data_IF_020706035154
#
_entry.id   IF_020706035154
#
_cell.length_a   1.000
_cell.length_b   1.000
_cell.length_c   1.000
_cell.angle_alpha   90.00
_cell.angle_beta   90.00
_cell.angle_gamma   90.00
#
_symmetry.space_group_name_H-M   'P 1'
#
loop_
_entity.id
_entity.type
_entity.pdbx_description
1 polymer ?
#
# COMPACT_ATOMS: atom_id res chain seq x y z
N UNK A 1 27.48 -33.06 -25.52
CA UNK A 1 26.63 -33.64 -24.19
C UNK A 1 27.04 -32.62 -23.50
N UNK A 2 28.34 -31.89 -23.41
CA UNK A 2 28.60 -31.35 -21.82
C UNK A 2 27.93 -30.25 -21.64
N UNK A 3 27.96 -29.23 -22.72
CA UNK A 3 27.32 -27.79 -22.79
C UNK A 3 25.84 -27.58 -22.64
N UNK A 4 25.41 -28.94 -22.57
CA UNK A 4 23.88 -28.82 -22.52
C UNK A 4 23.43 -29.02 -21.19
N UNK A 5 24.49 -30.00 -20.52
CA UNK A 5 24.55 -30.07 -18.78
C UNK A 5 24.94 -28.79 -18.21
N UNK A 6 26.04 -28.09 -18.84
CA UNK A 6 26.20 -26.67 -17.92
C UNK A 6 25.70 -25.97 -18.16
N UNK A 7 24.62 -25.61 -19.15
CA UNK A 7 23.43 -24.52 -19.82
C UNK A 7 22.28 -25.12 -18.76
N UNK A 8 21.82 -25.90 -18.62
CA UNK A 8 20.64 -26.24 -17.34
C UNK A 8 21.48 -26.16 -15.87
N UNK A 9 22.56 -26.09 -15.55
CA UNK A 9 23.21 -26.04 -14.45
C UNK A 9 23.10 -24.81 -14.08
N UNK A 10 23.09 -23.70 -14.91
CA UNK A 10 23.19 -22.41 -14.93
C UNK A 10 22.20 -21.95 -14.92
N UNK A 11 21.12 -22.56 -15.35
CA UNK A 11 19.60 -22.08 -15.42
C UNK A 11 19.13 -22.36 -13.88
N UNK A 12 19.83 -23.69 -13.47
CA UNK A 12 18.93 -24.07 -12.09
C UNK A 12 19.44 -23.03 -10.87
N UNK A 13 20.60 -22.69 -11.35
CA UNK A 13 21.12 -21.71 -10.04
C UNK A 13 20.84 -20.28 -10.55
N UNK A 14 20.29 -20.19 -11.36
CA UNK A 14 19.56 -18.74 -11.76
C UNK A 14 17.93 -18.29 -11.10
N UNK A 15 17.18 -19.99 -11.30
CA UNK A 15 16.49 -19.87 -10.63
C UNK A 15 16.17 -20.05 -8.96
N UNK A 16 17.15 -20.49 -8.36
CA UNK A 16 17.66 -21.00 -7.24
C UNK A 16 18.59 -19.39 -6.32
N UNK A 17 18.24 -18.08 -7.11
CA UNK A 17 18.62 -17.02 -6.62
C UNK A 17 17.73 -16.59 -5.36
N UNK A 18 17.91 -16.69 -4.06
CA UNK A 18 17.37 -16.19 -3.58
C UNK A 18 16.85 -14.31 -3.62
N UNK A 19 15.63 -14.42 -2.97
CA UNK A 19 15.13 -12.95 -3.53
C UNK A 19 15.60 -12.22 -2.45
N UNK A 20 16.49 -12.10 -2.08
CA UNK A 20 18.13 -11.28 -1.95
C UNK A 20 18.15 -9.83 -3.04
N UNK A 21 18.49 -10.52 -3.79
CA UNK A 21 18.71 -9.69 -5.08
C UNK A 21 17.58 -8.38 -5.34
N UNK A 22 16.12 -8.89 -4.80
CA UNK A 22 15.01 -7.80 -5.04
C UNK A 22 14.52 -6.76 -4.21
N UNK A 23 15.59 -6.17 -3.38
CA UNK A 23 15.74 -5.03 -2.88
C UNK A 23 14.70 -5.05 -1.58
N UNK A 24 13.73 -6.22 -1.11
CA UNK A 24 12.69 -6.36 0.01
C UNK A 24 13.47 -6.28 0.81
N UNK A 25 12.99 -5.45 1.99
CA UNK A 25 13.72 -4.80 2.91
C UNK A 25 13.14 -5.83 4.00
N UNK A 26 14.34 -7.40 4.86
CA UNK A 26 13.61 -8.47 5.45
C UNK A 26 12.25 -8.54 5.98
N UNK A 27 11.95 -7.42 6.28
CA UNK A 27 10.50 -7.85 7.45
C UNK A 27 9.68 -7.60 6.36
N UNK A 28 9.28 -7.08 5.18
CA UNK A 28 8.23 -6.84 4.13
C UNK A 28 7.77 -7.85 3.62
N UNK A 29 6.75 -8.24 4.02
CA UNK A 29 5.66 -9.13 3.29
C UNK A 29 5.12 -9.25 2.30
N UNK A 30 4.90 -10.55 1.17
CA UNK A 30 4.00 -9.84 0.62
C UNK A 30 2.93 -11.07 0.57
N UNK A 31 1.46 -10.46 -0.29
CA UNK A 31 0.41 -11.48 0.19
C UNK A 31 -0.54 -11.49 -1.26
N UNK A 32 -1.44 -12.49 -2.11
CA UNK A 32 -2.20 -12.27 -2.88
C UNK A 32 -3.45 -11.79 -2.73
N UNK A 33 -4.21 -11.50 -1.85
CA UNK A 33 -4.96 -11.18 -1.36
C UNK A 33 -6.06 -10.66 0.29
N UNK A 34 -6.45 -9.69 0.29
CA UNK A 34 -6.69 -8.85 1.55
C UNK A 34 -7.59 -9.79 2.67
N UNK A 35 -7.97 -11.16 2.32
CA UNK A 35 -8.47 -11.88 2.95
C UNK A 35 -6.71 -12.49 3.56
N UNK A 36 -5.78 -13.05 2.82
CA UNK A 36 -4.92 -13.80 2.98
C UNK A 36 -3.90 -12.92 3.73
N UNK A 37 -3.86 -11.57 3.81
CA UNK A 37 -2.49 -10.78 4.45
C UNK A 37 -3.97 -10.23 5.82
N UNK A 38 -4.85 -10.18 6.57
CA UNK A 38 -5.98 -9.85 7.58
C UNK A 38 -6.13 -11.46 7.95
N UNK A 39 -5.57 -12.83 7.54
CA UNK A 39 -5.55 -13.81 8.55
C UNK A 39 -4.04 -14.21 9.01
N UNK A 40 -3.48 -13.77 7.84
CA UNK A 40 -1.83 -13.36 8.45
C UNK A 40 -1.34 -12.67 10.01
N UNK A 41 -2.01 -10.90 9.36
CA UNK A 41 -2.02 -10.78 10.39
C UNK A 41 -2.92 -10.79 11.63
N UNK A 42 -3.93 -11.35 11.91
CA UNK A 42 -5.16 -11.84 12.69
C UNK A 42 -5.89 -10.19 13.26
N UNK A 43 -5.93 -9.61 11.99
CA UNK A 43 -6.75 -8.49 12.28
C UNK A 43 -7.46 -8.02 11.00
N UNK A 44 -8.83 -7.63 11.32
CA UNK A 44 -9.26 -6.72 9.78
C UNK A 44 -8.58 -5.18 9.59
N UNK A 45 -9.03 -5.53 8.65
CA UNK A 45 -8.22 -3.82 7.84
C UNK A 45 -9.53 -2.83 7.58
N UNK A 46 -9.14 -1.78 7.86
CA UNK A 46 -9.63 -0.56 7.54
C UNK A 46 -9.74 -0.50 5.81
N UNK A 47 -10.92 -0.66 5.26
CA UNK A 47 -11.08 -0.50 3.80
C UNK A 47 -12.46 0.83 3.41
N UNK A 48 -12.10 1.68 2.57
CA UNK A 48 -12.84 2.19 2.18
C UNK A 48 -14.33 1.44 1.17
N UNK A 49 -15.21 1.97 1.79
CA UNK A 49 -16.24 1.10 0.88
C UNK A 49 -16.91 1.56 -0.31
N UNK A 50 -16.31 2.55 -0.69
CA UNK A 50 -15.96 3.43 -2.00
C UNK A 50 -14.80 3.19 -2.50
N UNK A 51 -15.15 2.85 -3.68
CA UNK A 51 -14.24 3.05 -4.91
C UNK A 51 -14.56 3.62 -6.05
N UNK A 52 -13.85 4.42 -6.52
CA UNK A 52 -14.31 5.12 -7.86
C UNK A 52 -13.88 4.22 -8.96
N UNK A 53 -15.04 4.12 -9.71
CA UNK A 53 -15.32 3.25 -10.67
C UNK A 53 -13.65 3.14 -11.67
N UNK A 54 -12.77 3.90 -12.19
CA UNK A 54 -11.33 4.08 -12.57
C UNK A 54 -10.82 3.01 -11.98
N UNK A 55 -10.27 2.45 -10.91
CA UNK A 55 -10.13 2.05 -10.23
C UNK A 55 -10.20 0.38 -10.21
N UNK A 56 -9.04 -0.36 -10.41
CA UNK A 56 -9.16 -1.81 -10.75
C UNK A 56 -9.45 -2.64 -9.53
N UNK A 57 -9.98 -2.44 -8.84
CA UNK A 57 -9.99 -3.64 -7.77
C UNK A 57 -10.69 -4.91 -7.42
N UNK A 58 -9.79 -5.66 -7.41
CA UNK A 58 -8.76 -6.04 -5.60
C UNK A 58 -7.54 -5.43 -5.89
N UNK A 59 -6.75 -4.83 -4.91
CA UNK A 59 -5.59 -4.77 -5.34
C UNK A 59 -4.49 -5.82 -5.97
N UNK A 60 -4.10 -4.84 -6.76
CA UNK A 60 -2.63 -5.61 -7.55
C UNK A 60 -1.53 -6.10 -6.88
N UNK A 61 -1.17 -5.42 -5.78
CA UNK A 61 -0.26 -5.51 -5.09
C UNK A 61 -0.15 -5.60 -3.25
N UNK A 62 -0.12 -6.39 -2.44
CA UNK A 62 -0.59 -6.43 -1.09
C UNK A 62 1.33 -6.73 -0.61
N UNK A 63 1.73 -5.70 0.42
CA UNK A 63 2.62 -5.56 1.04
C UNK A 63 2.65 -5.90 2.77
N UNK A 64 3.19 -6.37 3.62
CA UNK A 64 2.63 -6.15 4.98
C UNK A 64 3.85 -6.59 5.64
N UNK A 65 3.90 -5.81 6.70
CA UNK A 65 5.05 -5.83 7.80
C UNK A 65 4.19 -6.54 9.37
N UNK A 66 4.52 -7.96 9.83
CA UNK A 66 3.73 -8.07 10.79
C UNK A 66 4.49 -7.74 12.26
N UNK A 67 5.45 -7.55 12.57
CA UNK A 67 5.88 -7.01 13.83
C UNK A 67 5.64 -5.41 13.80
N UNK A 68 5.44 -4.73 15.52
CA UNK A 68 4.55 -3.69 15.31
C UNK A 68 5.52 -2.49 14.96
N UNK A 69 4.53 -1.79 14.63
CA UNK A 69 2.97 -1.37 15.14
C UNK A 69 2.23 -2.35 14.11
N UNK A 70 3.14 -3.70 13.22
CA UNK A 70 2.19 -3.91 11.89
C UNK A 70 1.70 -3.19 11.33
N UNK A 71 1.99 -3.20 9.70
CA UNK A 71 1.32 -2.12 8.89
C UNK A 71 1.27 -2.94 7.45
N UNK A 72 0.23 -2.24 6.14
CA UNK A 72 -0.32 -3.14 5.26
C UNK A 72 -0.06 -1.97 4.24
N UNK A 73 0.40 -2.36 3.36
CA UNK A 73 0.53 -1.27 1.61
C UNK A 73 -0.41 -2.10 0.77
N UNK A 74 -1.54 -1.32 0.18
CA UNK A 74 -2.35 -2.03 -1.11
C UNK A 74 -2.00 -1.09 -1.92
N UNK A 75 -1.43 -1.63 -3.54
CA UNK A 75 -1.06 -1.11 -4.57
C UNK A 75 -2.44 -0.97 -5.50
N UNK A 76 -2.80 -0.21 -6.03
CA UNK A 76 -4.74 -0.15 -6.67
C UNK A 76 -4.07 0.40 -7.88
N UNK A 77 -4.44 -0.47 -9.61
CA UNK A 77 -3.89 0.38 -10.66
C UNK A 77 -5.40 0.57 -10.68
N UNK A 78 -5.21 2.01 -11.95
CA UNK A 78 -6.43 2.56 -12.69
C UNK A 78 -6.92 0.73 -13.46
N UNK A 79 -8.17 1.13 -14.09
CA UNK A 79 -8.64 0.57 -15.02
C UNK A 79 -7.54 0.00 -16.26
N UNK A 80 -6.87 0.93 -16.98
CA UNK A 80 -6.17 1.43 -17.50
C UNK A 80 -4.58 0.66 -17.60
N UNK A 81 -4.38 0.07 -16.34
CA UNK A 81 -3.06 -0.58 -15.97
C UNK A 81 -2.40 0.31 -15.42
N UNK A 82 -2.29 1.77 -14.96
CA UNK A 82 -1.42 2.55 -14.50
C UNK A 82 -1.21 2.47 -12.70
N UNK A 83 -0.24 2.83 -11.97
CA UNK A 83 -0.66 2.88 -10.63
C UNK A 83 -1.40 4.58 -10.20
N UNK A 84 -2.49 3.84 -9.23
CA UNK A 84 -3.48 5.22 -9.04
C UNK A 84 -3.48 5.49 -7.98
N UNK A 85 -3.67 4.35 -6.94
CA UNK A 85 -3.89 4.54 -5.37
C UNK A 85 -2.98 3.61 -4.78
N UNK A 86 -2.56 3.91 -3.80
CA UNK A 86 -1.63 3.44 -2.62
C UNK A 86 -2.78 3.74 -1.26
N UNK A 87 -2.98 2.34 -0.36
CA UNK A 87 -3.62 2.74 0.49
C UNK A 87 -3.02 1.99 1.58
N UNK A 88 -2.26 2.64 2.48
CA UNK A 88 -1.45 2.15 3.97
C UNK A 88 -2.06 2.18 5.35
N UNK A 89 -1.55 1.20 6.25
CA UNK A 89 -2.47 1.49 7.33
C UNK A 89 -1.72 0.56 8.55
N UNK A 90 -1.54 1.11 9.40
CA UNK A 90 -1.07 0.50 11.02
C UNK A 90 -1.99 -0.28 11.52
N UNK A 91 -1.44 -1.22 12.13
CA UNK A 91 -1.84 -2.36 13.11
C UNK A 91 -2.59 -2.05 14.13
N UNK A 92 -1.58 -0.92 14.72
CA UNK A 92 -1.73 -0.37 16.05
C UNK A 92 -1.59 1.21 16.05
N UNK A 93 -1.18 2.03 17.43
CA UNK A 93 -0.79 2.91 17.59
C UNK A 93 0.64 3.18 16.54
N UNK A 94 0.97 4.12 15.96
CA UNK A 94 2.48 4.33 15.46
C UNK A 94 2.23 5.03 13.84
N UNK A 95 3.33 5.10 13.85
CA UNK A 95 3.65 5.81 12.05
C UNK A 95 3.59 4.56 11.56
N UNK A 96 3.10 5.05 9.70
CA UNK A 96 3.84 4.16 9.04
C UNK A 96 5.08 3.95 8.48
N UNK A 97 5.45 2.92 8.51
CA UNK A 97 6.84 2.24 7.85
C UNK A 97 6.93 2.66 6.60
N UNK A 98 8.07 3.45 6.32
CA UNK A 98 8.50 4.08 5.17
C UNK A 98 8.93 3.21 4.31
N UNK A 99 8.86 1.81 4.57
CA UNK A 99 9.41 0.74 3.96
C UNK A 99 8.13 0.08 3.38
N UNK A 100 6.80 0.59 3.45
CA UNK A 100 5.22 0.33 2.39
C UNK A 100 4.71 1.55 2.20
N UNK A 101 5.36 3.22 2.53
CA UNK A 101 5.17 4.30 1.68
C UNK A 101 6.22 4.94 0.83
N UNK A 102 6.02 4.45 -0.39
CA UNK A 102 6.87 5.07 -0.96
C UNK A 102 7.76 6.89 -0.20
N UNK A 103 8.93 7.02 -0.63
CA UNK A 103 9.39 8.20 -0.44
C UNK A 103 8.57 9.74 -1.30
N UNK A 104 7.77 10.19 -0.74
CA UNK A 104 7.60 11.52 -1.13
C UNK A 104 7.99 12.77 -0.66
N UNK A 105 8.16 13.90 -1.81
CA UNK A 105 8.56 15.13 -1.37
C UNK A 105 7.09 15.91 -0.85
N UNK A 106 6.63 16.32 0.37
CA UNK A 106 5.59 17.84 0.46
C UNK A 106 5.59 18.59 -0.07
N UNK A 107 4.77 19.29 -1.07
CA UNK A 107 4.38 20.47 -1.49
C UNK A 107 3.66 21.29 -0.87
N UNK A 108 2.56 21.03 -0.27
CA UNK A 108 1.80 21.70 0.13
C UNK A 108 1.06 20.90 1.50
N UNK A 109 -0.01 21.07 2.05
CA UNK A 109 -0.29 20.70 3.47
C UNK A 109 -1.76 21.33 3.88
N UNK A 110 -2.77 21.13 4.20
CA UNK A 110 -4.19 21.91 5.13
C UNK A 110 -4.65 20.29 5.87
N UNK A 111 -4.96 20.90 7.15
CA UNK A 111 -5.89 20.39 7.58
C UNK A 111 -6.74 19.76 7.33
N UNK A 112 -7.87 18.38 7.46
CA UNK A 112 -9.03 18.55 6.44
C UNK A 112 -9.92 17.34 8.01
N UNK A 113 -11.00 17.92 7.97
CA UNK A 113 -11.62 16.84 8.61
C UNK A 113 -12.19 15.31 7.50
N UNK A 114 -11.95 14.00 8.43
CA UNK A 114 -12.52 12.83 7.67
C UNK A 114 -13.42 12.32 9.05
N UNK A 115 -14.52 12.57 8.78
CA UNK A 115 -15.72 12.01 9.04
C UNK A 115 -15.67 12.72 10.80
N UNK A 116 -15.52 12.12 11.63
CA UNK A 116 -15.36 12.33 12.98
C UNK A 116 -13.79 12.52 13.34
N UNK A 117 -13.02 11.96 12.26
CA UNK A 117 -11.17 11.98 12.86
C UNK A 117 -11.19 13.56 12.19
N UNK A 118 -9.36 14.18 12.88
CA UNK A 118 -8.82 15.24 11.97
C UNK A 118 -7.63 14.23 10.65
N UNK A 119 -7.84 14.97 9.92
CA UNK A 119 -6.83 14.63 9.00
C UNK A 119 -5.96 15.62 8.62
N UNK A 120 -4.82 15.23 7.41
CA UNK A 120 -4.04 16.10 6.65
C UNK A 120 -4.12 15.55 5.19
N UNK A 121 -4.04 16.83 4.56
CA UNK A 121 -4.13 16.60 3.14
C UNK A 121 -2.53 17.37 2.72
N UNK A 122 -2.05 16.65 1.53
CA UNK A 122 -0.85 17.08 1.54
C UNK A 122 -1.02 17.20 -0.52
N UNK A 123 0.04 17.93 -1.32
CA UNK A 123 0.28 17.62 -2.30
C UNK A 123 1.60 17.25 -2.02
N UNK A 124 2.06 15.85 -3.19
CA UNK A 124 3.52 15.46 -2.98
C UNK A 124 3.78 14.76 -4.25
N UNK A 125 4.88 15.06 -4.42
CA UNK A 125 5.86 14.56 -5.51
C UNK A 125 6.73 13.21 -5.05
N UNK A 126 5.79 12.33 -5.69
CA UNK A 126 6.38 10.84 -5.88
C UNK A 126 7.43 10.27 -7.34
N UNK A 127 8.45 10.03 -7.34
CA UNK A 127 8.58 9.32 -8.78
C UNK A 127 8.79 10.72 -9.55
N UNK A 128 8.44 11.97 -9.40
CA UNK A 128 8.62 13.03 -10.49
C UNK A 128 7.14 13.06 -10.24
N UNK A 129 5.98 12.22 -10.03
CA UNK A 129 4.85 12.43 -10.15
C UNK A 129 3.77 13.67 -9.18
N UNK A 130 3.34 14.58 -9.58
CA UNK A 130 2.03 14.84 -8.28
C UNK A 130 1.01 14.14 -8.05
N UNK A 131 1.06 14.44 -7.08
CA UNK A 131 -0.25 12.82 -5.98
C UNK A 131 -0.76 13.77 -5.07
N UNK A 132 -2.06 13.38 -4.49
CA UNK A 132 -2.99 14.07 -3.33
C UNK A 132 -2.52 12.93 -2.42
N UNK A 133 -2.30 13.10 -1.25
CA UNK A 133 -1.65 12.59 -0.26
C UNK A 133 -2.51 12.65 0.82
N UNK A 134 -3.43 11.65 1.64
CA UNK A 134 -4.92 12.24 2.80
C UNK A 134 -4.18 11.07 4.10
N UNK A 135 -3.59 11.59 5.10
CA UNK A 135 -3.62 10.85 5.85
C UNK A 135 -4.60 11.57 6.98
N UNK A 136 -4.69 10.01 8.19
CA UNK A 136 -5.67 10.22 9.13
C UNK A 136 -5.65 8.80 10.78
N UNK A 137 -5.80 9.05 11.66
CA UNK A 137 -6.05 8.43 12.60
C UNK A 137 -7.63 7.94 13.01
N UNK A 138 -7.66 6.16 12.77
CA UNK A 138 -8.90 5.90 13.00
C UNK A 138 -8.90 4.37 14.02
N UNK A 139 -9.16 4.75 14.98
CA UNK A 139 -9.26 3.32 16.21
C UNK A 139 -7.86 2.92 16.51
N UNK A 140 -6.96 3.77 16.73
CA UNK A 140 -5.74 3.75 16.98
C UNK A 140 -4.73 3.27 15.97
N UNK A 141 -5.10 3.68 14.92
CA UNK A 141 -4.82 3.22 13.37
C UNK A 141 -4.34 4.47 12.87
N UNK A 142 -3.03 4.39 12.11
CA UNK A 142 -2.58 5.65 11.30
C UNK A 142 -2.70 5.31 9.58
N UNK A 143 -3.26 5.98 9.28
CA UNK A 143 -3.81 5.64 7.38
C UNK A 143 -3.61 6.91 6.91
N UNK A 144 -3.45 6.57 5.23
CA UNK A 144 -2.67 7.17 4.10
C UNK A 144 -3.67 6.60 3.21
N UNK A 145 -4.18 7.69 2.12
CA UNK A 145 -4.49 7.26 0.86
C UNK A 145 -3.16 8.19 0.06
N UNK A 146 -2.72 7.49 -0.98
CA UNK A 146 -2.07 8.67 -2.25
C UNK A 146 -2.38 7.90 -3.50
N UNK A 147 -2.75 9.40 -4.29
CA UNK A 147 -3.55 8.71 -5.46
C UNK A 147 -3.55 10.26 -6.55
N UNK A 148 -3.42 9.97 -7.74
CA UNK A 148 -3.41 10.70 -9.07
C UNK A 148 -4.95 11.28 -9.34
N UNK A 149 -5.83 11.12 -8.39
CA UNK A 149 -7.63 11.22 -8.39
C UNK A 149 -7.72 12.94 -8.03
N UNK A 150 -8.87 12.86 -8.23
CA UNK A 150 -9.17 14.32 -7.39
C UNK A 150 -9.68 14.40 -6.04
N UNK A 151 -9.29 15.09 -4.91
CA UNK A 151 -9.29 15.34 -3.70
C UNK A 151 -10.81 15.19 -3.27
N UNK A 152 -11.84 14.82 -3.98
CA UNK A 152 -13.17 14.88 -3.34
C UNK A 152 -12.98 13.65 -3.30
N UNK A 153 -12.67 12.62 -4.56
CA UNK A 153 -12.59 11.01 -4.06
C UNK A 153 -12.01 10.32 -3.19
N UNK A 154 -10.92 11.38 -2.84
CA UNK A 154 -10.10 11.15 -1.74
C UNK A 154 -10.50 11.24 -0.48
N UNK A 155 -11.35 12.04 -0.51
CA UNK A 155 -11.88 12.37 0.82
C UNK A 155 -13.20 11.66 1.29
N UNK A 156 -13.63 11.28 0.12
CA UNK A 156 -15.31 10.35 -0.06
C UNK A 156 -14.61 9.04 0.28
N UNK A 157 -13.42 8.40 -0.71
CA UNK A 157 -13.20 7.02 0.37
C UNK A 157 -12.35 7.08 1.55
N UNK A 158 -11.56 8.30 2.33
CA UNK A 158 -11.18 7.83 3.48
C UNK A 158 -12.50 8.44 4.14
N UNK A 159 -13.82 8.90 4.02
CA UNK A 159 -15.05 9.01 4.61
C UNK A 159 -15.69 7.95 4.77
N UNK A 160 -15.25 6.34 3.57
CA UNK A 160 -16.15 5.70 3.76
C UNK A 160 -15.15 4.72 4.37
N UNK A 161 -14.58 5.03 4.80
CA UNK A 161 -13.51 3.51 5.08
C UNK A 161 -13.91 2.78 6.54
N UNK A 162 -14.08 1.82 6.60
CA UNK A 162 -14.56 1.13 7.63
C UNK A 162 -13.93 0.01 8.27
N UNK A 163 -14.08 -0.77 8.93
CA UNK A 163 -13.16 -2.00 9.41
C UNK A 163 -13.99 -3.14 8.47
N UNK A 164 -13.55 -4.16 7.51
CA UNK A 164 -14.21 -5.20 6.90
C UNK A 164 -14.86 -5.94 7.83
N UNK A 165 -15.90 -6.25 7.34
CA UNK A 165 -16.87 -7.55 8.56
C UNK A 165 -15.95 -8.80 8.00
#
# INVERSE_FOLDING_TARGET
MAVVAAAALALAVLDAVPSWVAGDARDVRRARTVDEVQRRLRTRLVLPAYFPARLAWPPQRIRYLAGPPGAVGLWVDARGGAPALLLAQTLGRGELPERLVPPAQELDRSPIQVGAAQGRLARVVEDGEVRWQLTWEQGGRSLLLRSRGSVEELVRMARSARETP
#
